data_IF_316873953338
#
_entry.id   IF_316873953338
#
_cell.length_a   1.000
_cell.length_b   1.000
_cell.length_c   1.000
_cell.angle_alpha   90.00
_cell.angle_beta   90.00
_cell.angle_gamma   90.00
#
_symmetry.space_group_name_H-M   'P 1'
#
loop_
_entity.id
_entity.type
_entity.pdbx_description
1 polymer ?
#
# COMPACT_ATOMS: atom_id res chain seq x y z
N UNK A 1 2.66 -23.68 -13.45
CA UNK A 1 1.40 -22.42 -14.16
C UNK A 1 1.33 -21.63 -12.82
N UNK A 2 1.46 -20.36 -13.75
CA UNK A 2 2.13 -19.04 -12.67
C UNK A 2 0.48 -18.12 -12.81
N UNK A 3 -0.63 -18.95 -12.11
CA UNK A 3 -1.92 -17.94 -11.65
C UNK A 3 -2.18 -17.27 -10.61
N UNK A 4 -2.91 -16.05 -11.28
CA UNK A 4 -2.59 -15.10 -10.03
C UNK A 4 -3.24 -15.61 -8.89
N UNK A 5 -2.41 -15.40 -7.84
CA UNK A 5 -3.27 -15.94 -6.46
C UNK A 5 -4.24 -15.09 -6.00
N UNK A 6 -5.19 -15.40 -4.77
CA UNK A 6 -6.10 -14.47 -4.42
C UNK A 6 -5.63 -13.38 -3.95
N UNK A 7 -4.85 -13.21 -3.41
CA UNK A 7 -4.01 -11.88 -2.78
C UNK A 7 -3.36 -10.88 -3.96
N UNK A 8 -2.60 -11.77 -5.02
CA UNK A 8 -2.23 -10.68 -6.02
C UNK A 8 -3.64 -10.79 -6.30
N UNK A 9 -4.65 -11.07 -6.55
CA UNK A 9 -6.06 -10.13 -7.16
C UNK A 9 -6.38 -8.95 -6.29
N UNK A 10 -6.45 -9.07 -4.86
CA UNK A 10 -6.77 -8.13 -4.19
C UNK A 10 -6.18 -6.82 -4.22
N UNK A 11 -4.79 -6.72 -4.46
CA UNK A 11 -3.76 -6.06 -4.45
C UNK A 11 -4.39 -5.39 -5.81
N UNK A 12 -4.43 -5.78 -7.06
CA UNK A 12 -4.45 -5.30 -8.28
C UNK A 12 -6.13 -4.74 -8.17
N UNK A 13 -6.99 -5.35 -7.77
CA UNK A 13 -8.56 -4.59 -7.42
C UNK A 13 -7.84 -3.44 -6.59
N UNK A 14 -7.30 -3.50 -5.03
CA UNK A 14 -6.77 -2.44 -4.07
C UNK A 14 -6.46 -1.33 -5.32
N UNK A 15 -5.39 -1.82 -5.84
CA UNK A 15 -5.04 -0.26 -6.81
C UNK A 15 -5.99 0.32 -7.59
N UNK A 16 -6.72 -0.45 -7.94
CA UNK A 16 -7.99 0.63 -8.87
C UNK A 16 -8.95 1.23 -7.97
N UNK A 17 -9.18 0.09 -6.78
CA UNK A 17 -10.00 1.81 -5.68
C UNK A 17 -9.17 2.54 -5.10
N UNK A 18 -7.67 2.64 -5.20
CA UNK A 18 -6.84 3.85 -4.87
C UNK A 18 -7.00 4.92 -5.96
N UNK A 19 -7.32 4.47 -7.02
CA UNK A 19 -8.11 5.77 -8.40
C UNK A 19 -9.23 6.15 -8.17
N UNK A 20 -9.86 5.42 -7.40
CA UNK A 20 -11.39 5.61 -7.61
C UNK A 20 -12.00 6.38 -6.20
N UNK A 21 -10.44 6.41 -5.25
CA UNK A 21 -10.91 7.21 -3.90
C UNK A 21 -11.72 6.53 -3.18
N UNK A 22 -11.87 5.12 -3.23
CA UNK A 22 -12.65 4.41 -2.20
C UNK A 22 -11.44 3.68 -0.92
N UNK A 23 -11.44 4.24 -0.05
CA UNK A 23 -9.83 4.41 1.19
C UNK A 23 -10.81 2.97 1.81
N UNK A 24 -12.07 2.95 1.99
CA UNK A 24 -12.40 1.28 2.93
C UNK A 24 -12.41 0.21 1.88
N UNK A 25 -12.34 0.15 0.46
CA UNK A 25 -12.24 -0.99 -0.12
C UNK A 25 -11.05 -1.55 -0.08
N UNK A 26 -10.06 -0.17 -0.56
CA UNK A 26 -8.51 -0.18 -0.20
C UNK A 26 -7.82 -1.19 0.40
N UNK A 27 -8.40 -0.62 2.04
CA UNK A 27 -8.20 -0.79 3.08
C UNK A 27 -8.38 -2.72 3.30
N UNK A 28 -9.81 -3.01 3.34
CA UNK A 28 -10.27 -4.41 3.53
C UNK A 28 -9.13 -5.35 1.88
N UNK A 29 -8.95 -4.63 1.20
CA UNK A 29 -8.41 -5.91 0.48
C UNK A 29 -6.59 -5.76 0.59
N UNK A 30 -6.15 -4.39 0.38
CA UNK A 30 -5.01 -4.72 1.18
C UNK A 30 -4.08 -5.45 2.40
N UNK A 31 -5.01 -5.13 3.15
CA UNK A 31 -4.88 -5.40 4.64
C UNK A 31 -4.97 -7.13 4.69
N UNK A 32 -5.92 -7.37 3.66
CA UNK A 32 -6.35 -9.19 3.68
C UNK A 32 -4.75 -9.59 3.00
N UNK A 33 -4.15 -9.47 1.99
CA UNK A 33 -3.35 -9.22 1.28
C UNK A 33 -2.05 -9.39 1.44
N UNK A 34 -2.18 -8.44 2.82
CA UNK A 34 -0.95 -8.83 3.30
C UNK A 34 -0.73 -9.22 4.68
N UNK A 35 -2.09 -9.55 5.43
CA UNK A 35 -2.03 -10.40 6.95
C UNK A 35 -1.65 -11.77 5.97
N UNK A 36 -1.87 -12.44 4.47
CA UNK A 36 -1.98 -13.31 4.02
C UNK A 36 -0.68 -13.51 3.03
N UNK A 37 0.30 -12.60 3.06
CA UNK A 37 1.70 -12.70 2.81
C UNK A 37 2.33 -13.53 3.44
N UNK A 38 3.35 -14.25 3.02
CA UNK A 38 4.65 -14.71 3.76
C UNK A 38 5.86 -13.81 4.35
N UNK A 39 6.28 -14.08 5.42
CA UNK A 39 6.96 -12.80 6.46
C UNK A 39 8.33 -12.93 5.12
N UNK A 40 8.78 -13.50 4.03
CA UNK A 40 9.42 -13.94 3.31
C UNK A 40 9.37 -12.83 2.29
N UNK A 41 8.02 -12.10 2.00
CA UNK A 41 8.07 -11.87 0.84
C UNK A 41 7.90 -10.02 1.01
N UNK A 42 9.01 -10.09 2.05
CA UNK A 42 9.46 -8.22 2.63
C UNK A 42 9.31 -7.49 1.25
N UNK A 43 9.13 -7.18 0.19
CA UNK A 43 9.11 -6.33 -0.64
C UNK A 43 8.06 -6.21 -1.71
N UNK A 44 6.67 -7.34 -1.66
CA UNK A 44 5.63 -7.58 -2.22
C UNK A 44 4.60 -6.44 -0.41
N UNK A 45 5.04 -6.95 0.29
CA UNK A 45 4.07 -6.14 1.44
C UNK A 45 4.70 -4.76 1.42
N UNK A 46 5.42 -4.00 1.58
CA UNK A 46 6.04 -3.14 1.45
C UNK A 46 5.49 -2.35 0.46
N UNK A 47 5.35 -2.87 -0.89
CA UNK A 47 4.84 -2.33 -1.82
C UNK A 47 3.20 -2.35 -1.33
N UNK A 48 2.30 -2.98 -1.01
CA UNK A 48 1.27 -2.54 -1.01
C UNK A 48 0.79 -1.98 0.27
N UNK A 49 1.29 -1.83 0.97
CA UNK A 49 1.60 -0.91 1.90
C UNK A 49 1.42 0.78 1.67
N UNK A 50 1.95 0.91 0.62
CA UNK A 50 2.17 2.53 -0.02
C UNK A 50 0.68 2.88 -0.48
N UNK A 51 -0.10 1.77 -0.87
CA UNK A 51 -1.85 1.90 -1.16
C UNK A 51 -2.77 2.64 -0.24
N UNK A 52 -2.52 1.96 1.03
CA UNK A 52 -2.94 2.78 1.99
C UNK A 52 -3.37 4.54 1.95
N UNK A 53 -1.68 5.09 1.96
CA UNK A 53 -2.11 6.05 2.29
C UNK A 53 -2.48 6.85 0.60
N UNK A 54 -1.79 6.42 0.26
CA UNK A 54 -2.63 7.16 -1.77
C UNK A 54 -3.94 6.79 -1.52
N UNK A 55 -4.87 6.41 -0.63
CA UNK A 55 -5.97 6.20 -0.76
C UNK A 55 -6.07 7.07 0.05
N UNK A 56 -5.94 7.56 0.82
CA UNK A 56 -6.40 8.24 2.04
C UNK A 56 -6.12 9.88 1.71
N UNK A 57 -5.15 9.98 1.39
CA UNK A 57 -5.01 11.21 0.28
C UNK A 57 -5.83 11.64 -0.31
N UNK A 58 -6.04 11.30 -0.99
CA UNK A 58 -7.24 11.34 -2.11
C UNK A 58 -8.93 11.60 -1.49
N UNK A 59 -9.26 11.08 -0.54
CA UNK A 59 -10.03 11.22 0.32
C UNK A 59 -10.61 12.28 1.26
N UNK A 60 -8.98 12.77 1.38
CA UNK A 60 -8.93 13.99 2.17
C UNK A 60 -8.77 13.66 3.75
N UNK A 61 -8.48 12.03 4.16
CA UNK A 61 -8.05 11.88 5.31
C UNK A 61 -7.29 11.63 5.69
N UNK A 62 -6.58 13.07 6.13
CA UNK A 62 -4.94 13.72 6.41
C UNK A 62 -4.11 12.11 7.28
N UNK A 63 -5.04 12.56 8.37
CA UNK A 63 -4.85 11.74 9.70
C UNK A 63 -4.61 9.94 9.13
N UNK A 64 -5.47 9.33 9.34
CA UNK A 64 -5.29 8.17 8.38
C UNK A 64 -4.15 7.74 7.01
N UNK A 65 -3.81 8.64 6.29
CA UNK A 65 -2.81 9.06 5.51
C UNK A 65 -1.53 9.15 6.16
N UNK A 66 -1.20 10.01 6.96
CA UNK A 66 0.35 9.98 8.09
C UNK A 66 0.26 8.83 8.33
N UNK A 67 -1.15 8.14 9.65
CA UNK A 67 -0.31 6.96 10.06
C UNK A 67 -0.13 5.70 9.37
N UNK A 68 -0.39 5.56 8.36
CA UNK A 68 -0.28 4.80 7.16
C UNK A 68 0.99 4.91 6.24
N UNK A 69 1.78 6.31 6.23
CA UNK A 69 2.56 6.59 5.69
C UNK A 69 4.20 5.84 6.53
N UNK A 70 3.99 6.08 7.94
CA UNK A 70 5.25 5.48 8.82
C UNK A 70 5.09 3.88 8.30
N UNK A 71 3.81 3.61 8.34
CA UNK A 71 3.95 2.44 8.15
C UNK A 71 4.58 1.46 6.82
N UNK A 72 4.11 1.99 5.82
CA UNK A 72 5.13 1.91 4.62
C UNK A 72 6.46 2.28 4.89
N UNK A 73 6.92 3.51 5.15
CA UNK A 73 8.49 4.02 5.92
C UNK A 73 8.91 2.58 6.13
N UNK A 74 8.78 2.23 7.30
CA UNK A 74 9.02 1.22 8.29
C UNK A 74 9.42 0.14 7.05
N UNK A 75 8.23 -0.46 5.98
CA UNK A 75 8.24 -1.29 5.52
C UNK A 75 9.53 -1.14 4.54
N UNK A 76 9.63 -0.17 3.89
CA UNK A 76 10.48 0.06 2.79
C UNK A 76 11.94 0.13 3.31
N UNK A 77 12.28 0.14 4.72
CA UNK A 77 13.75 0.80 4.86
C UNK A 77 14.35 -0.82 5.31
N UNK A 78 13.29 -1.92 5.13
CA UNK A 78 13.42 -3.55 4.96
C UNK A 78 14.41 -3.49 4.15
N UNK A 79 13.38 -3.13 2.78
CA UNK A 79 13.60 -3.72 1.48
C UNK A 79 15.00 -3.27 0.81
N UNK A 80 15.25 -1.91 1.26
CA UNK A 80 16.03 -0.75 0.52
C UNK A 80 15.95 -0.46 -0.70
N UNK A 81 14.83 -0.55 -1.63
CA UNK A 81 14.65 -0.58 -2.91
C UNK A 81 14.51 1.10 -3.11
N UNK A 82 15.07 2.09 -4.02
CA UNK A 82 14.83 3.32 -4.48
C UNK A 82 13.93 3.63 -5.11
N UNK A 83 13.21 2.50 -6.26
CA UNK A 83 11.38 2.83 -6.41
C UNK A 83 10.58 2.87 -5.47
N UNK A 84 10.58 2.16 -4.58
CA UNK A 84 9.69 1.97 -3.01
C UNK A 84 9.91 3.57 -2.16
N UNK A 85 10.98 4.03 -1.78
CA UNK A 85 11.57 4.98 -1.40
C UNK A 85 10.98 6.39 -2.49
N UNK A 86 10.98 6.43 -3.80
CA UNK A 86 10.73 7.57 -4.42
C UNK A 86 8.99 7.65 -4.70
N UNK A 87 8.10 6.20 -4.53
CA UNK A 87 6.73 5.99 -4.69
C UNK A 87 6.13 6.55 -3.10
N UNK A 88 6.94 6.70 -1.95
CA UNK A 88 6.33 6.84 -0.22
C UNK A 88 6.92 8.65 -0.61
N UNK A 89 7.82 9.02 -1.12
CA UNK A 89 8.15 10.27 -1.07
C UNK A 89 7.04 11.24 -1.86
N UNK A 90 7.17 10.80 -3.11
CA UNK A 90 5.60 11.63 -3.91
C UNK A 90 4.25 11.66 -3.13
N UNK A 91 4.22 10.37 -2.33
CA UNK A 91 2.78 9.98 -1.44
C UNK A 91 3.20 11.48 0.00
N UNK A 92 4.20 11.41 0.37
CA UNK A 92 4.46 12.21 1.72
C UNK A 92 4.37 13.61 1.38
N UNK A 93 4.91 13.92 0.23
CA UNK A 93 4.50 15.14 -0.29
C UNK A 93 2.89 15.35 -0.76
N UNK A 94 2.60 14.46 -0.91
CA UNK A 94 1.06 14.91 -1.16
C UNK A 94 0.06 15.11 0.17
N UNK A 95 0.50 14.65 1.17
CA UNK A 95 0.05 14.11 2.45
C UNK A 95 0.45 15.38 3.34
N UNK A 96 1.72 16.27 3.07
CA UNK A 96 2.21 17.53 3.84
C UNK A 96 1.30 18.70 3.87
#
# INVERSE_FOLDING_TARGET
>A
MYWLNRDEIGVMAGRCFVKLGDAARVETLLSLAIDSCPAERVPEVALYRTGLPAAYSRTGDWDAARATIKLAEKAAAQVGSSRLDRRISEISRAVA
#
